data_IF_820264611778
#
_entry.id   IF_820264611778
#
_cell.length_a   1.000
_cell.length_b   1.000
_cell.length_c   1.000
_cell.angle_alpha   90.00
_cell.angle_beta   90.00
_cell.angle_gamma   90.00
#
_symmetry.space_group_name_H-M   'P 1'
#
loop_
_entity.id
_entity.type
_entity.pdbx_description
1 polymer ?
#
# COMPACT_ATOMS: atom_id res chain seq x y z
N UNK A 1 -0.91 -15.57 11.08
CA UNK A 1 -2.27 -16.09 11.02
C UNK A 1 -2.31 -14.11 11.70
N UNK A 2 -1.93 -14.09 13.28
CA UNK A 2 -2.30 -13.19 14.32
C UNK A 2 -1.71 -12.07 13.89
N UNK A 3 -0.69 -11.98 13.07
CA UNK A 3 0.07 -10.71 12.59
C UNK A 3 -0.84 -9.99 11.31
N UNK A 4 -1.12 -10.75 10.81
CA UNK A 4 -1.98 -10.36 9.71
C UNK A 4 -3.02 -9.86 9.82
N UNK A 5 -4.22 -10.19 11.77
CA UNK A 5 -4.75 -9.60 12.04
C UNK A 5 -4.91 -8.50 12.62
N UNK A 6 -3.34 -8.21 13.39
CA UNK A 6 -3.08 -7.33 14.07
C UNK A 6 -3.03 -5.97 13.01
N UNK A 7 -2.45 -6.16 11.69
CA UNK A 7 -2.31 -5.18 10.45
C UNK A 7 -4.10 -4.66 9.99
N UNK A 8 -4.95 -5.67 9.91
CA UNK A 8 -5.69 -5.00 9.52
C UNK A 8 -6.44 -4.65 10.56
N UNK A 9 -6.79 -4.96 11.97
CA UNK A 9 -7.32 -3.73 12.85
C UNK A 9 -6.67 -2.44 13.18
N UNK A 10 -5.32 -2.09 13.07
CA UNK A 10 -4.71 -0.98 12.42
C UNK A 10 -4.88 0.10 11.36
N UNK A 11 -4.87 -0.94 10.48
CA UNK A 11 -5.40 -0.23 9.35
C UNK A 11 -6.92 0.14 9.22
N UNK A 12 -7.92 -0.40 9.90
CA UNK A 12 -8.95 -0.09 10.00
C UNK A 12 -9.45 1.07 11.16
N UNK A 13 -8.64 0.95 12.22
CA UNK A 13 -8.92 2.40 13.27
C UNK A 13 -7.94 3.03 12.50
N UNK A 14 -6.95 3.53 11.66
CA UNK A 14 -7.06 4.31 10.91
C UNK A 14 -7.98 5.51 10.20
N UNK A 15 -8.17 4.16 9.17
CA UNK A 15 -9.31 4.11 8.02
C UNK A 15 -10.59 5.01 9.03
N UNK A 16 -10.76 4.38 10.18
CA UNK A 16 -12.13 5.11 11.15
C UNK A 16 -11.79 6.36 10.91
N UNK A 17 -10.81 7.13 11.51
CA UNK A 17 -9.86 8.34 11.96
C UNK A 17 -9.74 8.77 10.79
N UNK A 18 -9.61 8.79 9.46
CA UNK A 18 -8.89 9.36 8.88
C UNK A 18 -9.41 9.73 7.46
N UNK A 19 -10.86 8.78 7.44
CA UNK A 19 -11.45 8.42 6.13
C UNK A 19 -12.62 9.22 6.38
N UNK A 20 -13.34 9.81 7.61
CA UNK A 20 -14.47 10.74 8.05
C UNK A 20 -13.92 11.79 7.80
N UNK A 21 -12.56 12.45 8.39
CA UNK A 21 -11.94 13.43 8.53
C UNK A 21 -11.97 14.23 7.32
N UNK A 22 -11.55 12.94 5.81
CA UNK A 22 -11.25 13.59 5.04
C UNK A 22 -11.95 13.55 4.11
N UNK A 23 -13.48 12.80 4.06
CA UNK A 23 -14.54 13.10 3.47
C UNK A 23 -15.32 14.50 3.84
N UNK A 24 -15.23 14.88 4.77
CA UNK A 24 -15.84 15.73 5.80
C UNK A 24 -15.49 17.18 4.88
N UNK A 25 -13.83 17.37 5.05
CA UNK A 25 -13.15 18.21 4.11
C UNK A 25 -13.74 18.22 2.50
N UNK A 26 -14.00 17.52 1.82
CA UNK A 26 -14.29 17.49 0.47
C UNK A 26 -13.00 17.13 -0.27
N UNK A 27 -11.89 16.98 0.24
CA UNK A 27 -10.19 16.36 0.05
C UNK A 27 -10.54 14.90 -0.89
N UNK A 28 -11.14 15.33 -2.28
CA UNK A 28 -11.20 13.69 -2.78
C UNK A 28 -9.64 13.11 -3.19
N UNK A 29 -8.68 14.10 -3.37
CA UNK A 29 -7.34 14.08 -3.85
C UNK A 29 -6.87 13.68 -2.74
N UNK A 30 -7.07 14.10 -1.47
CA UNK A 30 -6.06 13.61 -0.29
C UNK A 30 -6.62 12.32 0.52
N UNK A 31 -8.18 12.09 0.39
CA UNK A 31 -8.60 10.53 0.15
C UNK A 31 -8.08 9.59 -0.71
N UNK A 32 -7.75 9.95 -1.54
CA UNK A 32 -6.93 8.63 -2.64
C UNK A 32 -5.90 8.99 -2.66
N UNK A 33 -4.81 9.93 -2.10
CA UNK A 33 -3.24 9.75 -2.15
C UNK A 33 -3.37 8.77 -0.45
N UNK A 34 -4.22 8.66 0.25
CA UNK A 34 -4.16 8.10 1.53
C UNK A 34 -4.51 6.77 1.20
N UNK A 35 -5.80 6.79 0.59
CA UNK A 35 -6.42 4.84 0.54
C UNK A 35 -5.36 4.28 -0.22
N UNK A 36 -3.89 4.44 -1.32
CA UNK A 36 -3.04 4.41 -1.65
C UNK A 36 -2.17 3.89 -1.13
N UNK A 37 -1.84 4.54 -0.19
CA UNK A 37 -0.57 4.83 0.88
C UNK A 37 -0.80 3.40 1.96
N UNK A 38 -2.26 3.25 2.24
CA UNK A 38 -2.70 2.64 3.47
C UNK A 38 -2.65 1.69 2.40
N UNK A 39 -3.28 1.58 1.18
CA UNK A 39 -3.04 0.00 0.31
C UNK A 39 -1.63 -0.55 0.54
N UNK A 40 -1.13 0.28 0.02
CA UNK A 40 0.44 -0.24 -0.35
C UNK A 40 0.80 -0.80 1.40
N UNK A 41 0.99 0.04 2.34
CA UNK A 41 1.09 -0.63 4.13
C UNK A 41 0.43 -1.97 4.29
N UNK A 42 -1.10 -2.06 4.07
CA UNK A 42 -1.87 -3.12 4.57
C UNK A 42 -0.91 -4.51 3.22
N UNK A 43 -0.91 -4.28 2.65
CA UNK A 43 0.01 -5.07 1.12
C UNK A 43 1.31 -5.26 1.49
N UNK A 44 1.74 -4.93 2.01
CA UNK A 44 3.16 -5.05 2.81
C UNK A 44 3.41 -5.65 3.53
N UNK A 45 2.62 -5.41 4.55
CA UNK A 45 2.05 -5.72 6.20
C UNK A 45 1.64 -7.26 6.14
N UNK A 46 0.66 -7.81 5.37
CA UNK A 46 0.10 -8.82 5.15
C UNK A 46 1.25 -9.75 4.14
N UNK A 47 1.55 -9.50 3.00
CA UNK A 47 3.17 -10.33 2.77
C UNK A 47 4.25 -10.72 3.57
N UNK A 48 4.36 -9.41 4.85
CA UNK A 48 5.57 -9.82 5.85
C UNK A 48 4.23 -10.80 7.03
N UNK A 49 3.31 -10.36 6.93
CA UNK A 49 2.72 -11.33 8.09
C UNK A 49 2.33 -12.47 7.59
N UNK A 50 2.37 -12.78 6.50
CA UNK A 50 1.68 -14.42 6.03
C UNK A 50 3.21 -15.14 5.92
N UNK A 51 4.68 -14.79 6.19
CA UNK A 51 5.55 -15.41 6.32
C UNK A 51 6.23 -15.80 5.53
N UNK A 52 5.64 -15.18 4.23
CA UNK A 52 6.58 -14.96 3.02
C UNK A 52 7.87 -14.33 3.34
N UNK A 53 9.05 -14.37 2.95
CA UNK A 53 10.19 -14.34 3.43
C UNK A 53 10.60 -12.50 2.35
N UNK A 54 10.17 -11.35 3.43
CA UNK A 54 10.67 -10.25 2.37
C UNK A 54 11.42 -10.77 1.56
N UNK A 55 10.95 -9.75 0.32
CA UNK A 55 12.12 -10.04 -0.67
C UNK A 55 12.95 -9.22 -0.55
N UNK A 56 14.34 -9.85 -0.82
CA UNK A 56 15.18 -9.20 -0.50
C UNK A 56 15.47 -7.67 -1.06
N UNK A 57 16.13 -6.60 -0.46
CA UNK A 57 15.59 -5.47 -0.58
C UNK A 57 16.16 -5.23 -2.03
N UNK A 58 17.04 -5.97 -3.00
CA UNK A 58 17.09 -6.18 -4.06
C UNK A 58 16.32 -6.33 -4.65
N UNK A 59 15.12 -8.02 -4.45
CA UNK A 59 14.46 -7.91 -5.59
C UNK A 59 13.22 -7.12 -5.40
N UNK A 60 12.63 -6.16 -3.89
CA UNK A 60 11.54 -5.06 -4.43
C UNK A 60 12.00 -3.95 -4.62
N UNK A 61 13.18 -3.49 -5.01
CA UNK A 61 14.10 -2.86 -6.26
C UNK A 61 13.77 -3.27 -7.34
N UNK A 62 13.97 -4.36 -7.49
CA UNK A 62 13.69 -4.93 -8.60
C UNK A 62 12.16 -5.29 -9.56
N UNK A 63 11.58 -5.42 -8.60
CA UNK A 63 10.08 -5.42 -8.93
C UNK A 63 9.28 -3.57 -8.70
N UNK A 64 9.94 -3.05 -8.21
CA UNK A 64 10.19 -1.40 -8.62
C UNK A 64 10.52 -0.68 -10.00
N UNK A 65 11.65 -1.38 -10.14
CA UNK A 65 12.16 -0.82 -11.46
C UNK A 65 11.45 -1.66 -12.60
N UNK A 66 10.78 -2.91 -12.64
CA UNK A 66 10.06 -3.46 -13.53
C UNK A 66 9.03 -3.00 -13.85
N UNK A 67 8.24 -2.43 -12.69
CA UNK A 67 6.85 -2.04 -12.76
C UNK A 67 7.26 -0.60 -13.52
N UNK A 68 7.81 0.22 -13.23
CA UNK A 68 8.06 1.37 -13.90
C UNK A 68 8.88 1.48 -14.99
N UNK A 69 9.65 0.31 -15.72
CA UNK A 69 9.88 0.20 -16.89
C UNK A 69 8.96 -0.61 -17.98
N UNK A 70 7.51 -1.39 -17.33
CA UNK A 70 6.61 -1.49 -18.21
C UNK A 70 5.46 -0.77 -18.31
N UNK A 71 5.68 0.46 -17.26
CA UNK A 71 4.52 1.85 -17.76
C UNK A 71 5.71 2.68 -18.45
N UNK A 72 7.09 2.78 -18.94
CA UNK A 72 7.50 3.59 -19.40
C UNK A 72 7.73 2.87 -21.34
N UNK A 73 7.77 1.55 -21.19
CA UNK A 73 7.91 0.93 -22.14
C UNK A 73 6.51 0.89 -23.45
N UNK A 74 5.48 1.34 -23.49
CA UNK A 74 4.37 2.01 -24.29
C UNK A 74 5.09 3.71 -24.40
N UNK A 75 5.87 4.74 -23.66
CA UNK A 75 6.59 5.58 -24.15
C UNK A 75 7.38 5.69 -25.05
N UNK A 76 7.82 4.46 -25.24
CA UNK A 76 9.23 4.09 -25.92
C UNK A 76 9.00 3.79 -27.07
N UNK A 77 7.78 3.14 -27.42
CA UNK A 77 7.14 2.54 -28.91
C UNK A 77 6.19 3.70 -29.86
#
# INVERSE_FOLDING_TARGET
MIKSIGILLIAAAIAWFEVPSLLDKKHKKELLVFSILLTIGVSLGMVLGFGKTLPSPMELLTFLFTLLTDLMAPLLY
#
